data_IF_241049642885
#
_entry.id   IF_241049642885
#
_cell.length_a   1.000
_cell.length_b   1.000
_cell.length_c   1.000
_cell.angle_alpha   90.00
_cell.angle_beta   90.00
_cell.angle_gamma   90.00
#
_symmetry.space_group_name_H-M   'P 1'
#
loop_
_entity.id
_entity.type
_entity.pdbx_description
1 polymer ?
#
# COMPACT_ATOMS: atom_id res chain seq x y z
N UNK A 1 -4.02 -27.29 -10.53
CA UNK A 1 -4.31 -27.51 -8.97
C UNK A 1 -4.48 -26.06 -8.37
N UNK A 2 -5.49 -25.73 -7.77
CA UNK A 2 -5.25 -24.14 -6.98
C UNK A 2 -4.27 -24.29 -5.62
N UNK A 3 -3.56 -23.52 -5.29
CA UNK A 3 -2.82 -23.47 -4.22
C UNK A 3 -4.01 -23.06 -2.73
N UNK A 4 -3.72 -23.99 -2.22
CA UNK A 4 -5.04 -23.84 -0.75
C UNK A 4 -4.32 -21.83 -0.18
N UNK A 5 -3.16 -22.18 -0.42
CA UNK A 5 -2.54 -20.34 0.66
C UNK A 5 -2.83 -19.42 -0.03
N UNK A 6 -2.65 -18.83 -1.77
CA UNK A 6 -2.96 -18.17 -1.98
C UNK A 6 -3.88 -18.11 -3.75
N UNK A 7 -4.50 -19.43 -3.93
CA UNK A 7 -5.69 -19.51 -4.62
C UNK A 7 -4.78 -19.11 -5.73
N UNK A 8 -3.65 -19.33 -6.51
CA UNK A 8 -3.18 -19.47 -7.77
C UNK A 8 -3.18 -20.78 -8.40
N UNK A 9 -3.05 -20.34 -9.22
CA UNK A 9 -4.05 -21.96 -10.06
C UNK A 9 -2.10 -23.11 -10.80
N UNK A 10 -1.83 -23.56 -10.17
CA UNK A 10 -0.61 -24.01 -10.89
C UNK A 10 -0.69 -25.74 -11.81
N UNK A 11 0.35 -25.91 -11.98
CA UNK A 11 0.68 -26.79 -13.11
C UNK A 11 -0.06 -28.53 -12.28
N UNK A 12 -0.57 -29.50 -12.71
CA UNK A 12 -1.43 -30.65 -11.80
C UNK A 12 0.04 -31.03 -11.63
N UNK A 13 0.00 -31.33 -10.41
CA UNK A 13 1.62 -32.32 -9.89
C UNK A 13 2.52 -31.41 -9.98
N UNK A 14 2.48 -30.22 -9.29
CA UNK A 14 3.35 -29.03 -9.13
C UNK A 14 3.39 -29.31 -7.54
N UNK A 15 4.78 -29.25 -6.91
CA UNK A 15 5.05 -29.88 -5.55
C UNK A 15 5.07 -28.31 -4.66
N UNK A 16 5.51 -27.26 -5.11
CA UNK A 16 5.86 -25.83 -4.52
C UNK A 16 4.73 -25.13 -5.53
N UNK A 17 3.63 -24.26 -5.02
CA UNK A 17 3.19 -23.86 -5.48
C UNK A 17 4.34 -22.25 -6.51
N UNK A 18 4.48 -22.05 -7.60
CA UNK A 18 4.60 -20.92 -8.18
C UNK A 18 4.97 -19.86 -7.71
N UNK A 19 3.82 -18.87 -7.23
CA UNK A 19 3.04 -18.09 -6.79
C UNK A 19 3.52 -17.86 -5.15
N UNK A 20 3.68 -18.44 -3.92
CA UNK A 20 3.61 -17.86 -2.89
C UNK A 20 4.98 -19.31 -2.14
N UNK A 21 5.41 -20.05 -3.06
CA UNK A 21 6.15 -21.03 -2.39
C UNK A 21 5.42 -22.26 -1.26
N UNK A 22 4.70 -22.48 -1.49
CA UNK A 22 3.82 -23.50 -0.08
C UNK A 22 4.20 -24.92 -0.86
N UNK A 23 4.22 -25.82 -0.20
CA UNK A 23 3.99 -26.96 -0.75
C UNK A 23 2.66 -27.62 -0.90
N UNK A 24 2.78 -28.36 -2.15
CA UNK A 24 1.45 -28.76 -2.50
C UNK A 24 1.38 -30.00 -3.13
N UNK A 25 2.95 -30.50 -2.36
CA UNK A 25 3.08 -32.23 -2.59
C UNK A 25 2.18 -32.89 -0.92
N UNK A 26 2.00 -32.11 -0.07
CA UNK A 26 2.01 -33.27 0.94
C UNK A 26 0.63 -32.79 1.54
N UNK A 27 -0.42 -33.19 1.46
CA UNK A 27 -1.74 -32.76 2.04
C UNK A 27 -1.86 -32.08 3.63
N UNK A 28 -1.04 -31.90 3.92
CA UNK A 28 -0.80 -30.75 4.72
C UNK A 28 -1.09 -29.69 4.80
N UNK A 29 -1.69 -28.90 5.40
CA UNK A 29 -1.65 -27.17 5.65
C UNK A 29 -0.99 -27.01 5.90
N UNK A 30 -0.12 -26.07 5.16
CA UNK A 30 0.99 -25.50 5.52
C UNK A 30 1.19 -25.02 6.79
N UNK A 31 1.82 -24.81 7.21
CA UNK A 31 1.71 -24.44 8.73
C UNK A 31 2.49 -23.19 8.34
N UNK A 32 1.93 -22.11 8.60
CA UNK A 32 2.43 -20.51 8.20
C UNK A 32 3.76 -20.19 9.13
N UNK A 33 3.94 -20.57 9.87
CA UNK A 33 5.22 -20.29 10.89
C UNK A 33 6.71 -20.39 10.79
N UNK A 34 6.96 -21.10 9.78
CA UNK A 34 8.21 -21.36 9.72
C UNK A 34 9.15 -21.16 8.38
N UNK A 35 8.26 -20.42 7.64
CA UNK A 35 9.12 -19.90 5.91
C UNK A 35 8.73 -18.20 6.20
N UNK A 36 9.72 -17.49 6.19
CA UNK A 36 9.37 -15.98 6.03
C UNK A 36 8.41 -15.99 4.70
N UNK A 37 7.93 -16.25 3.99
CA UNK A 37 6.88 -16.11 3.08
C UNK A 37 5.30 -16.48 4.21
N UNK A 38 5.19 -17.54 5.36
CA UNK A 38 4.24 -18.34 6.07
C UNK A 38 3.94 -16.55 6.89
N UNK A 39 5.24 -16.15 7.17
CA UNK A 39 4.57 -15.20 7.75
C UNK A 39 3.92 -14.03 7.58
N UNK A 40 4.41 -13.96 6.57
CA UNK A 40 3.76 -12.38 5.27
C UNK A 40 2.41 -12.52 5.02
N UNK A 41 1.98 -14.20 4.75
CA UNK A 41 0.69 -14.26 4.84
C UNK A 41 0.05 -14.13 6.32
N UNK A 42 0.24 -14.49 7.13
CA UNK A 42 -0.01 -14.51 8.65
C UNK A 42 -0.22 -13.16 9.03
N UNK A 43 0.33 -12.21 9.11
CA UNK A 43 0.74 -10.85 9.12
C UNK A 43 -0.15 -9.29 8.61
N UNK A 44 -0.98 -9.14 8.99
CA UNK A 44 -2.05 -8.05 8.52
C UNK A 44 -1.21 -6.41 8.42
N UNK A 45 -2.08 -5.48 8.02
CA UNK A 45 -1.22 -3.95 7.70
C UNK A 45 -1.77 -3.39 9.20
N UNK A 46 -2.80 -4.24 10.24
CA UNK A 46 -2.72 -3.32 11.57
C UNK A 46 -1.08 -3.40 12.33
N UNK A 47 -0.70 -4.64 11.94
CA UNK A 47 0.63 -4.95 12.88
C UNK A 47 2.06 -3.76 12.62
N UNK A 48 1.57 -2.99 10.98
CA UNK A 48 2.54 -1.73 10.70
C UNK A 48 2.32 -0.82 11.61
N UNK A 49 1.65 -0.45 12.46
CA UNK A 49 1.21 0.43 12.98
C UNK A 49 1.30 1.92 12.21
N UNK A 50 0.22 1.56 11.11
CA UNK A 50 0.35 2.81 9.99
C UNK A 50 -0.08 4.02 10.64
N UNK A 51 0.47 5.43 10.84
CA UNK A 51 0.14 6.45 11.22
C UNK A 51 -0.90 7.26 11.25
N UNK A 52 -1.96 8.04 11.39
CA UNK A 52 -2.95 8.52 10.88
C UNK A 52 -2.70 9.10 9.36
N UNK A 53 -3.38 9.09 8.45
CA UNK A 53 -3.09 9.98 7.10
C UNK A 53 -3.36 11.41 7.07
N UNK A 54 -2.36 12.13 6.54
CA UNK A 54 -2.22 13.65 6.59
C UNK A 54 -3.53 13.76 4.83
N UNK A 55 -4.37 14.67 5.46
CA UNK A 55 -5.66 14.75 4.62
C UNK A 55 -5.55 16.53 3.85
N UNK A 56 -6.11 16.39 2.42
CA UNK A 56 -6.20 17.78 1.99
C UNK A 56 -7.86 17.72 1.18
N UNK A 57 -7.97 18.63 1.11
CA UNK A 57 -9.87 18.76 0.32
C UNK A 57 -8.62 18.67 -1.57
N UNK A 58 -9.33 18.31 -2.71
CA UNK A 58 -8.94 18.85 -4.25
C UNK A 58 -9.02 19.89 -4.13
N UNK A 59 -8.98 21.04 -3.51
CA UNK A 59 -9.15 22.47 -3.66
C UNK A 59 -7.81 23.15 -3.22
N UNK A 60 -7.39 21.69 -2.11
CA UNK A 60 -6.15 22.92 -1.32
C UNK A 60 -5.06 23.13 -2.49
N UNK A 61 -4.30 24.20 -2.38
CA UNK A 61 -3.58 24.59 -3.22
C UNK A 61 -2.37 24.09 -3.07
N UNK A 62 -1.68 23.59 -3.94
CA UNK A 62 -0.06 22.56 -4.11
C UNK A 62 0.83 23.00 -3.66
N UNK A 63 0.96 24.58 -3.03
CA UNK A 63 2.04 24.36 -2.18
C UNK A 63 1.96 24.41 -0.93
N UNK A 64 0.15 25.02 -0.64
CA UNK A 64 -0.16 24.24 1.22
C UNK A 64 0.12 22.84 0.88
N UNK A 65 -0.42 22.18 0.23
CA UNK A 65 0.10 20.73 0.74
C UNK A 65 1.17 19.93 0.59
N UNK A 66 2.20 20.51 -0.06
CA UNK A 66 3.79 20.53 -0.48
C UNK A 66 4.21 20.68 1.26
N UNK A 67 4.09 22.02 1.60
CA UNK A 67 4.35 22.45 3.07
C UNK A 67 3.74 21.44 4.27
N UNK A 68 2.63 21.06 4.07
CA UNK A 68 2.05 19.93 5.16
C UNK A 68 3.03 18.57 4.80
N UNK A 69 3.20 18.81 4.08
CA UNK A 69 3.85 17.20 3.73
C UNK A 69 5.59 16.97 4.58
N UNK A 70 6.14 18.89 4.11
CA UNK A 70 7.40 18.61 4.58
C UNK A 70 7.23 18.52 6.39
N UNK A 71 6.42 19.53 6.54
CA UNK A 71 6.20 19.76 8.20
C UNK A 71 6.02 18.58 9.02
N UNK A 72 5.01 17.44 8.06
CA UNK A 72 4.53 16.05 8.70
C UNK A 72 5.51 15.17 8.20
N UNK A 73 6.81 15.15 7.77
CA UNK A 73 8.14 14.49 6.94
C UNK A 73 7.00 13.24 6.42
N UNK A 74 5.55 13.36 5.78
CA UNK A 74 5.00 12.64 4.92
C UNK A 74 5.27 12.61 3.58
N UNK A 75 5.55 11.83 2.76
CA UNK A 75 5.86 11.29 1.39
C UNK A 75 4.61 11.73 0.59
N UNK A 76 3.15 11.61 1.48
CA UNK A 76 2.05 11.80 0.43
C UNK A 76 1.06 12.39 1.13
N UNK A 77 0.20 12.89 0.73
CA UNK A 77 -1.40 13.69 1.07
C UNK A 77 -2.62 12.65 0.22
N UNK A 78 -3.80 12.22 0.95
CA UNK A 78 -4.73 11.47 0.64
C UNK A 78 -5.91 12.82 0.99
N UNK A 79 -6.15 12.88 -0.81
CA UNK A 79 -7.49 13.58 -0.90
C UNK A 79 -8.74 13.08 -0.63
N UNK A 80 -9.31 14.00 -0.09
CA UNK A 80 -10.48 13.39 0.33
C UNK A 80 -12.20 14.57 0.22
N UNK A 81 -13.19 13.91 -0.33
CA UNK A 81 -14.49 15.00 -0.18
C UNK A 81 -15.40 14.44 0.75
N UNK A 82 -16.03 14.57 2.00
CA UNK A 82 -16.86 14.41 2.77
C UNK A 82 -16.47 13.12 3.48
N UNK A 83 -15.30 13.15 3.59
CA UNK A 83 -14.25 12.31 4.76
C UNK A 83 -13.88 11.28 4.23
N UNK A 84 -14.23 11.03 2.49
CA UNK A 84 -14.14 9.94 1.63
C UNK A 84 -13.03 9.84 0.89
N UNK A 85 -11.91 8.77 0.64
CA UNK A 85 -10.71 9.13 -0.26
C UNK A 85 -11.78 9.13 -1.53
N UNK A 86 -10.57 10.18 -2.22
CA UNK A 86 -11.02 10.60 -4.14
C UNK A 86 -10.04 10.40 -4.38
N UNK A 87 -8.18 10.47 -3.93
CA UNK A 87 -6.83 10.11 -4.53
C UNK A 87 -6.13 10.65 -3.64
N UNK A 88 -4.77 10.07 -4.05
CA UNK A 88 -3.80 10.51 -3.36
C UNK A 88 -2.63 11.34 -4.26
N UNK A 89 -1.74 12.34 -3.42
CA UNK A 89 -0.57 12.92 -4.18
C UNK A 89 0.21 12.92 -3.05
N UNK A 90 1.50 12.74 -3.86
CA UNK A 90 3.04 11.99 -3.55
C UNK A 90 3.87 12.91 -3.91
N UNK A 91 5.25 12.59 -3.20
CA UNK A 91 6.24 13.32 -3.47
C UNK A 91 6.99 13.10 -5.08
N UNK A 92 6.33 12.05 -5.97
CA UNK A 92 6.58 11.72 -6.73
C UNK A 92 5.93 12.97 -7.87
N UNK A 93 4.28 12.90 -7.34
CA UNK A 93 3.41 13.98 -8.52
C UNK A 93 4.01 15.52 -8.72
N UNK A 94 4.43 15.57 -6.94
CA UNK A 94 4.86 17.27 -6.87
C UNK A 94 6.48 17.22 -7.89
N UNK A 95 7.22 15.99 -8.04
CA UNK A 95 8.38 16.31 -8.86
C UNK A 95 7.90 15.70 -10.14
N UNK A 96 7.22 15.23 -10.81
CA UNK A 96 6.95 14.91 -12.15
C UNK A 96 6.03 15.83 -12.65
N UNK A 97 4.75 16.23 -12.01
CA UNK A 97 3.68 16.59 -12.74
C UNK A 97 3.65 18.44 -12.21
N UNK A 98 4.51 18.89 -11.32
CA UNK A 98 3.93 20.02 -10.88
C UNK A 98 5.42 20.78 -10.86
N UNK A 99 6.53 20.27 -10.98
CA UNK A 99 7.88 20.60 -11.28
C UNK A 99 7.85 21.37 -12.71
N UNK A 100 8.32 22.78 -12.79
CA UNK A 100 7.98 24.09 -13.96
C UNK A 100 6.84 24.88 -14.34
N UNK A 101 5.71 24.03 -13.20
CA UNK A 101 4.48 25.14 -13.46
C UNK A 101 4.30 26.14 -12.27
N UNK A 102 3.98 27.19 -12.22
CA UNK A 102 3.30 28.01 -10.69
C UNK A 102 2.60 27.35 -10.26
N UNK A 103 3.37 26.47 -9.05
CA UNK A 103 2.55 25.90 -7.95
C UNK A 103 1.70 26.37 -7.20
N UNK A 104 1.46 28.04 -7.51
CA UNK A 104 0.73 28.73 -5.87
C UNK A 104 -1.03 28.84 -7.01
N UNK A 105 -0.66 28.76 -8.66
CA UNK A 105 -1.92 28.62 -9.75
C UNK A 105 -2.72 27.47 -9.77
N UNK A 106 -2.37 26.29 -9.05
CA UNK A 106 -2.99 24.83 -8.86
C UNK A 106 -3.27 24.46 -7.45
N UNK A 107 -4.14 23.25 -7.60
CA UNK A 107 -5.04 22.86 -6.83
C UNK A 107 -4.24 21.40 -7.02
N UNK A 108 -4.36 20.46 -5.53
CA UNK A 108 -4.36 19.26 -5.84
C UNK A 108 -4.79 18.26 -6.51
N UNK A 109 -6.17 18.54 -6.78
CA UNK A 109 -6.75 17.92 -7.65
C UNK A 109 -6.76 18.03 -9.12
N UNK A 110 -6.02 18.79 -9.56
CA UNK A 110 -5.41 18.96 -11.01
C UNK A 110 -3.96 17.77 -11.30
N UNK A 111 -3.48 17.28 -10.00
CA UNK A 111 -2.15 16.77 -10.14
C UNK A 111 -2.40 15.17 -9.41
N UNK A 112 -3.26 15.27 -8.07
CA UNK A 112 -3.77 13.70 -7.55
C UNK A 112 -3.38 12.79 -8.62
N UNK A 113 -3.42 11.53 -8.04
CA UNK A 113 -3.75 10.42 -8.64
C UNK A 113 -5.18 9.92 -8.11
N UNK A 114 -6.51 9.65 -9.35
CA UNK A 114 -7.75 9.40 -8.48
C UNK A 114 -7.86 8.28 -8.59
N UNK A 115 -9.34 8.15 -7.74
CA UNK A 115 -9.51 6.17 -7.01
C UNK A 115 -8.36 5.62 -6.93
N UNK A 116 -7.26 5.53 -6.14
CA UNK A 116 -6.30 4.95 -5.87
C UNK A 116 -6.52 3.57 -5.45
N UNK A 117 -5.55 2.51 -6.03
CA UNK A 117 -5.83 1.30 -4.80
C UNK A 117 -5.80 1.66 -3.28
N UNK A 118 -6.23 0.31 -2.96
CA UNK A 118 -6.70 0.84 -1.43
C UNK A 118 -6.52 -0.73 -0.61
N UNK A 119 -6.39 -0.93 0.50
CA UNK A 119 -6.45 -1.91 1.26
C UNK A 119 -7.19 -1.74 2.91
N UNK A 120 -7.31 -2.69 3.19
CA UNK A 120 -8.22 -2.58 4.66
C UNK A 120 -6.99 -3.17 5.89
N UNK A 121 -7.20 -2.80 6.86
CA UNK A 121 -6.47 -3.20 8.09
C UNK A 121 -6.08 -4.61 8.39
N UNK A 122 -7.26 -5.47 8.00
CA UNK A 122 -7.03 -7.26 8.27
C UNK A 122 -6.51 -7.45 6.77
N UNK A 123 -5.88 -6.51 5.73
CA UNK A 123 -5.50 -7.56 4.51
C UNK A 123 -4.20 -8.05 5.09
N UNK A 124 -3.76 -8.88 4.40
CA UNK A 124 -2.00 -9.30 4.83
C UNK A 124 -0.92 -8.92 3.92
N UNK A 125 0.07 -8.32 4.88
CA UNK A 125 1.05 -7.77 4.46
C UNK A 125 2.05 -8.01 2.79
N UNK A 126 1.81 -9.42 2.52
CA UNK A 126 1.63 -9.82 1.39
C UNK A 126 0.95 -9.59 0.15
N UNK A 127 -0.58 -9.06 0.46
CA UNK A 127 -1.21 -8.35 -0.64
C UNK A 127 -0.97 -7.28 -1.02
N UNK A 128 -0.24 -6.28 -0.07
CA UNK A 128 0.38 -4.49 -0.24
C UNK A 128 1.50 -4.65 -1.33
N UNK A 129 2.36 -6.00 -1.06
CA UNK A 129 3.60 -5.95 -1.46
C UNK A 129 3.53 -6.64 -2.93
N UNK A 130 2.22 -7.20 -3.21
CA UNK A 130 1.88 -7.56 -4.57
C UNK A 130 1.19 -6.66 -5.48
N UNK A 131 0.45 -5.85 -4.69
CA UNK A 131 -0.12 -4.64 -4.92
C UNK A 131 1.40 -3.44 -5.79
N UNK A 132 1.81 -3.03 -4.76
CA UNK A 132 3.30 -2.20 -4.75
C UNK A 132 4.25 -2.59 -6.11
N UNK A 133 4.45 -4.31 -5.86
CA UNK A 133 5.48 -5.08 -7.24
C UNK A 133 4.60 -4.47 -8.50
N UNK A 134 3.06 -5.20 -8.88
CA UNK A 134 2.74 -5.01 -10.06
C UNK A 134 2.14 -3.70 -9.95
N UNK A 135 1.49 -3.01 -9.60
CA UNK A 135 1.29 -1.19 -9.42
C UNK A 135 2.40 -0.37 -9.68
N UNK A 136 3.71 -0.85 -9.36
CA UNK A 136 4.51 -0.05 -9.52
C UNK A 136 4.27 1.43 -8.62
N UNK A 137 3.46 1.55 -7.71
CA UNK A 137 3.51 2.62 -6.48
C UNK A 137 4.16 2.05 -4.87
N UNK A 138 4.38 3.25 -4.61
CA UNK A 138 5.23 3.06 -3.51
C UNK A 138 4.04 3.33 -2.28
N UNK A 139 2.73 3.66 -2.37
CA UNK A 139 1.62 4.04 -1.11
C UNK A 139 0.32 3.55 -1.12
N UNK A 140 -0.03 2.79 -0.39
CA UNK A 140 -1.73 2.80 -0.20
C UNK A 140 -2.50 3.35 0.60
N UNK A 141 -3.33 4.05 0.56
CA UNK A 141 -4.25 4.07 1.17
C UNK A 141 -4.98 3.05 2.34
N UNK A 142 -4.51 2.85 3.89
CA UNK A 142 -5.35 2.03 4.21
C UNK A 142 -6.98 2.87 4.34
N UNK A 143 -7.71 2.21 4.33
CA UNK A 143 -9.81 2.83 4.32
C UNK A 143 -10.46 1.78 5.12
N UNK A 144 -11.66 2.20 5.83
CA UNK A 144 -12.71 1.89 6.50
C UNK A 144 -13.93 2.10 5.95
N UNK A 145 -14.83 1.67 5.03
CA UNK A 145 -16.19 2.07 5.10
C UNK A 145 -15.88 3.31 4.01
N UNK A 146 -14.99 3.55 3.39
CA UNK A 146 -14.48 4.44 1.88
C UNK A 146 -13.29 5.91 2.61
N UNK A 147 -13.39 5.85 4.19
CA UNK A 147 -12.61 6.51 4.95
C UNK A 147 -11.10 6.04 4.97
N UNK A 148 -10.39 6.96 4.63
CA UNK A 148 -9.06 7.47 5.27
C UNK A 148 -8.81 6.82 6.72
N UNK A 149 -7.97 5.78 6.84
CA UNK A 149 -7.42 5.35 8.26
C UNK A 149 -5.65 5.35 8.74
N UNK A 150 -5.21 5.01 7.37
CA UNK A 150 -3.74 4.83 7.23
C UNK A 150 -3.22 5.01 5.61
N UNK A 151 -1.83 5.10 6.13
CA UNK A 151 -1.16 4.90 4.18
C UNK A 151 -0.04 3.61 4.62
N UNK A 152 -0.32 2.83 4.11
CA UNK A 152 1.19 2.00 4.06
C UNK A 152 2.19 2.32 3.12
N UNK A 153 3.31 2.71 3.37
CA UNK A 153 4.24 2.73 2.44
C UNK A 153 5.34 1.35 1.78
N UNK A 154 5.77 1.32 0.76
CA UNK A 154 6.96 0.57 0.58
C UNK A 154 7.93 0.49 1.85
N UNK A 155 8.27 1.60 2.60
CA UNK A 155 9.50 1.88 3.66
C UNK A 155 8.81 1.15 4.65
N UNK A 156 7.45 1.25 5.30
CA UNK A 156 7.32 0.43 6.59
C UNK A 156 6.87 -1.01 6.04
N UNK A 157 6.88 -1.79 5.16
CA UNK A 157 7.00 -2.88 4.46
C UNK A 157 8.25 -3.11 4.61
N UNK A 158 9.43 -2.53 4.21
CA UNK A 158 10.94 -2.38 4.32
C UNK A 158 11.28 -2.71 5.80
N UNK A 159 10.93 -1.83 6.42
CA UNK A 159 11.44 -1.93 7.73
C UNK A 159 10.86 -2.99 8.54
N UNK A 160 9.41 -3.49 8.57
CA UNK A 160 8.81 -4.85 9.00
C UNK A 160 9.74 -6.27 8.36
N UNK A 161 9.91 -6.28 7.29
CA UNK A 161 10.72 -7.28 6.90
C UNK A 161 12.12 -7.39 7.13
N UNK A 162 12.63 -6.36 7.70
CA UNK A 162 14.16 -6.08 8.00
C UNK A 162 13.80 -6.89 9.84
N UNK A 163 13.30 -6.60 10.43
CA UNK A 163 12.85 -6.40 11.86
C UNK A 163 12.43 -8.44 11.94
N UNK A 164 11.89 -8.88 10.93
CA UNK A 164 11.68 -9.95 10.86
C UNK A 164 12.66 -11.23 10.41
N UNK A 165 13.73 -10.61 9.64
CA UNK A 165 15.03 -11.44 9.43
C UNK A 165 15.95 -11.28 10.74
N UNK A 166 15.62 -10.72 11.74
CA UNK A 166 16.51 -10.69 12.83
C UNK A 166 16.22 -11.72 13.82
#
# INVERSE_FOLDING_TARGET
MICPVCGFENLTGAEVCDNCGADLAGGGVPQPTLSFHGRLLGEHLDDLGAPPPLTVSPETPVDVAIARMQAAEADCVLVTVDDRLVGIFTDRDAVLKVAGKPIDAHQVGDFMTPDPVVLRHDDPIALAINKMAVGGFRHIPIVQGGVPTGVVTARDVFHHLAETLD
#
